data_IF_102895572999
#
_entry.id   IF_102895572999
#
_cell.length_a   1.000
_cell.length_b   1.000
_cell.length_c   1.000
_cell.angle_alpha   90.00
_cell.angle_beta   90.00
_cell.angle_gamma   90.00
#
_symmetry.space_group_name_H-M   'P 1'
#
loop_
_entity.id
_entity.type
_entity.pdbx_description
1 polymer ?
#
# COMPACT_ATOMS: atom_id res chain seq x y z
N UNK A 1 19.06 -2.85 12.73
CA UNK A 1 17.85 -2.02 12.01
C UNK A 1 18.13 -0.61 12.15
N UNK A 2 18.43 0.11 11.49
CA UNK A 2 18.64 1.99 11.59
C UNK A 2 17.24 2.34 12.36
N UNK A 3 17.85 3.58 12.41
CA UNK A 3 16.60 4.68 12.86
C UNK A 3 15.39 4.97 12.09
N UNK A 4 16.00 5.61 10.78
CA UNK A 4 15.44 6.01 9.66
C UNK A 4 14.57 4.63 9.48
N UNK A 5 14.99 3.22 9.19
CA UNK A 5 14.64 2.21 8.95
C UNK A 5 12.98 1.74 9.57
N UNK A 6 12.98 1.57 10.96
CA UNK A 6 11.75 1.69 11.80
C UNK A 6 10.91 2.90 11.52
N UNK A 7 11.30 3.86 11.49
CA UNK A 7 10.41 5.41 11.06
C UNK A 7 9.80 4.67 9.63
N UNK A 8 10.41 4.38 8.52
CA UNK A 8 9.88 4.33 7.31
C UNK A 8 8.60 3.10 7.36
N UNK A 9 9.35 1.78 7.98
CA UNK A 9 8.81 0.77 7.81
C UNK A 9 7.16 1.03 8.45
N UNK A 10 7.53 1.86 9.81
CA UNK A 10 5.91 1.86 10.49
C UNK A 10 5.25 3.43 9.79
N UNK A 11 5.70 4.10 9.15
CA UNK A 11 4.53 4.87 8.19
C UNK A 11 4.37 4.11 7.11
N UNK A 12 4.90 3.49 6.34
CA UNK A 12 4.49 2.12 5.25
C UNK A 12 3.45 1.37 5.85
N UNK A 13 3.41 0.66 6.84
CA UNK A 13 2.50 0.20 7.42
C UNK A 13 1.38 0.68 8.17
N UNK A 14 1.22 1.94 8.94
CA UNK A 14 0.07 2.86 8.82
C UNK A 14 -0.80 2.99 7.43
N UNK A 15 0.07 3.18 6.61
CA UNK A 15 -0.64 3.57 5.50
C UNK A 15 -1.97 2.66 4.58
N UNK A 16 -0.94 1.24 4.93
CA UNK A 16 -1.40 0.03 4.43
C UNK A 16 -2.54 -0.71 5.74
N UNK A 17 -2.37 -0.30 6.90
CA UNK A 17 -3.74 -0.27 7.95
C UNK A 17 -4.90 0.41 7.44
N UNK A 18 -4.92 1.81 7.12
CA UNK A 18 -5.81 2.55 6.59
C UNK A 18 -6.17 2.35 5.30
N UNK A 19 -5.58 1.94 4.20
CA UNK A 19 -6.24 0.80 2.87
C UNK A 19 -6.79 -0.65 3.23
N UNK A 20 -7.04 -1.28 4.01
CA UNK A 20 -6.81 -2.53 4.85
C UNK A 20 -8.21 -2.11 5.61
N UNK A 21 -8.63 -1.19 6.41
CA UNK A 21 -9.69 -0.13 7.20
C UNK A 21 -10.79 -0.07 5.66
N UNK A 22 -10.81 -0.06 4.27
CA UNK A 22 -11.73 0.34 3.31
C UNK A 22 -11.55 1.55 2.77
N UNK A 23 -10.35 2.52 3.42
CA UNK A 23 -10.10 3.48 2.76
C UNK A 23 -9.70 3.07 1.35
N UNK A 24 -10.61 3.29 0.26
CA UNK A 24 -10.16 3.36 -1.64
C UNK A 24 -9.74 4.43 -2.23
N UNK A 25 -9.28 5.49 -1.50
CA UNK A 25 -9.41 6.17 -1.71
C UNK A 25 -8.00 6.50 -2.75
N UNK A 26 -7.90 7.16 -4.16
CA UNK A 26 -7.06 7.40 -5.33
C UNK A 26 -5.26 7.53 -4.31
N UNK A 27 -5.99 9.02 -3.82
CA UNK A 27 -5.31 9.94 -3.10
C UNK A 27 -4.17 8.82 -1.63
N UNK A 28 -4.94 7.68 -0.97
CA UNK A 28 -3.79 7.05 -0.56
C UNK A 28 -3.12 6.13 -0.68
N UNK A 29 -3.48 5.20 -1.65
CA UNK A 29 -2.43 4.62 -2.76
C UNK A 29 -1.66 5.22 -3.41
N UNK A 30 -1.59 6.78 -3.93
CA UNK A 30 -0.58 7.60 -4.13
C UNK A 30 0.34 7.68 -3.31
N UNK A 31 -0.29 8.22 -1.85
CA UNK A 31 0.39 8.53 -0.93
C UNK A 31 1.22 7.39 -0.22
N UNK A 32 1.20 5.89 -0.27
CA UNK A 32 1.41 4.84 0.01
C UNK A 32 2.64 4.32 -0.47
N UNK A 33 2.36 5.06 -2.36
CA UNK A 33 3.14 4.20 -3.19
C UNK A 33 4.55 5.28 -3.05
N UNK A 34 4.15 6.68 -3.08
CA UNK A 34 4.76 7.59 -2.66
C UNK A 34 6.33 7.40 -1.48
N UNK A 35 5.67 6.90 -0.42
CA UNK A 35 6.27 6.73 1.44
C UNK A 35 6.83 5.33 1.03
N UNK A 36 6.66 4.35 0.35
CA UNK A 36 7.45 3.17 -0.88
C UNK A 36 8.81 3.98 -1.27
N UNK A 37 8.68 4.25 -2.32
CA UNK A 37 9.53 5.15 -3.39
C UNK A 37 10.60 6.17 -2.37
N UNK A 38 10.41 6.66 -1.64
CA UNK A 38 11.23 7.59 -0.85
C UNK A 38 11.89 6.95 0.33
N UNK A 39 11.01 5.58 1.09
CA UNK A 39 11.81 5.08 1.97
C UNK A 39 12.95 4.30 1.29
N UNK A 40 12.57 3.56 -0.03
CA UNK A 40 13.87 3.01 -1.04
C UNK A 40 15.06 3.87 -1.30
N UNK A 41 14.83 5.10 -1.78
CA UNK A 41 15.64 6.25 -2.62
C UNK A 41 16.88 6.83 -1.06
N UNK A 42 15.80 6.89 0.05
CA UNK A 42 16.75 7.30 1.14
C UNK A 42 17.43 6.19 1.97
N UNK A 43 17.51 5.03 1.74
CA UNK A 43 18.32 3.90 1.73
C UNK A 43 17.92 3.24 3.05
N UNK A 44 16.88 3.61 3.39
CA UNK A 44 16.01 3.31 4.84
C UNK A 44 15.69 1.67 4.54
N UNK A 45 15.06 1.43 3.24
CA UNK A 45 14.51 -0.07 3.03
C UNK A 45 15.61 -0.51 1.94
N UNK A 46 15.78 -2.21 1.61
CA UNK A 46 16.47 -2.45 0.69
C UNK A 46 15.37 -3.04 -0.55
N UNK A 47 15.93 -3.44 -1.58
CA UNK A 47 15.66 -3.35 -2.89
C UNK A 47 14.79 -4.58 -2.94
N UNK A 48 14.67 -5.42 -1.80
CA UNK A 48 13.65 -6.75 -1.61
C UNK A 48 12.77 -6.21 -0.58
N UNK A 49 12.88 -5.57 0.30
CA UNK A 49 11.68 -5.03 1.05
C UNK A 49 10.64 -3.89 0.10
N UNK A 50 11.05 -3.24 -0.54
CA UNK A 50 10.74 -2.11 -1.38
C UNK A 50 9.86 -3.34 -2.66
N UNK A 51 10.36 -4.44 -3.27
CA UNK A 51 9.49 -5.45 -3.76
C UNK A 51 8.73 -6.12 -3.24
N UNK A 52 8.46 -6.48 -1.85
CA UNK A 52 7.60 -6.58 -1.02
C UNK A 52 6.40 -5.78 -0.61
N UNK A 53 6.76 -4.37 -0.51
CA UNK A 53 5.93 -3.20 -0.07
C UNK A 53 5.20 -3.30 -1.34
N UNK A 54 5.48 -3.25 -2.25
CA UNK A 54 5.14 -2.62 -3.71
C UNK A 54 4.24 -4.28 -4.18
N UNK A 55 4.63 -5.15 -4.01
CA UNK A 55 4.07 -6.17 -4.72
C UNK A 55 2.66 -6.63 -3.11
N UNK A 56 3.10 -5.88 -1.99
CA UNK A 56 1.49 -5.84 -0.74
C UNK A 56 0.49 -4.81 -1.59
N UNK A 57 1.37 -3.38 -1.95
CA UNK A 57 0.19 -2.38 -2.30
C UNK A 57 -0.68 -3.51 -3.40
N UNK A 58 -0.41 -3.76 -4.65
CA UNK A 58 -1.04 -4.55 -5.56
C UNK A 58 -2.11 -5.59 -5.24
N UNK A 59 -1.80 -6.26 -4.38
CA UNK A 59 -2.39 -7.39 -3.65
C UNK A 59 -3.93 -6.58 -2.90
N UNK A 60 -3.49 -5.34 -2.50
CA UNK A 60 -4.58 -4.46 -1.68
C UNK A 60 -5.34 -3.77 -2.71
N UNK A 61 -4.83 -3.54 -3.64
CA UNK A 61 -5.62 -2.85 -4.63
C UNK A 61 -6.14 -4.06 -5.63
N UNK A 62 -6.32 -4.96 -5.87
CA UNK A 62 -6.58 -5.90 -6.54
C UNK A 62 -7.74 -6.16 -6.02
N UNK A 63 -7.20 -6.43 -4.79
CA UNK A 63 -8.60 -6.93 -3.44
C UNK A 63 -9.84 -5.90 -3.82
N UNK A 64 -9.61 -4.80 -3.64
CA UNK A 64 -10.67 -3.56 -3.99
C UNK A 64 -10.95 -3.45 -5.17
N UNK A 65 -10.20 -3.63 -6.56
CA UNK A 65 -11.36 -3.75 -7.65
C UNK A 65 -11.78 -4.92 -7.44
N UNK A 66 -11.56 -6.24 -7.28
CA UNK A 66 -12.96 -7.50 -6.81
C UNK A 66 -13.71 -7.16 -6.28
N UNK A 67 -13.85 -6.56 -4.86
CA UNK A 67 -14.73 -6.45 -4.41
C UNK A 67 -15.62 -5.29 -4.84
N UNK A 68 -15.43 -4.14 -5.54
CA UNK A 68 -16.10 -3.57 -6.82
C UNK A 68 -16.56 -4.17 -7.83
N UNK A 69 -15.91 -4.98 -8.21
CA UNK A 69 -16.86 -5.76 -9.85
C UNK A 69 -17.82 -6.74 -8.96
N UNK A 70 -17.49 -7.50 -7.79
CA UNK A 70 -18.72 -7.79 -7.36
C UNK A 70 -19.71 -7.09 -7.31
N UNK A 71 -19.46 -5.82 -6.33
CA UNK A 71 -20.93 -5.15 -6.01
C UNK A 71 -21.60 -5.11 -7.27
N UNK A 72 -20.57 -4.60 -7.85
CA UNK A 72 -21.22 -4.07 -9.50
C UNK A 72 -22.20 -5.05 -10.17
N UNK A 73 -21.93 -6.22 -9.91
CA UNK A 73 -22.51 -7.28 -10.62
C UNK A 73 -23.44 -7.91 -10.11
N UNK A 74 -23.70 -7.92 -8.91
CA UNK A 74 -24.81 -7.91 -8.12
C UNK A 74 -26.09 -6.74 -8.10
N UNK A 75 -25.49 -5.69 -8.41
CA UNK A 75 -26.79 -4.53 -8.44
C UNK A 75 -27.24 -4.62 -10.18
N UNK A 76 -26.42 -5.51 -11.08
CA UNK A 76 -27.36 -5.95 -12.38
C UNK A 76 -28.13 -7.32 -12.12
N UNK A 77 -27.69 -8.18 -11.61
CA UNK A 77 -29.07 -9.34 -11.21
C UNK A 77 -30.39 -8.82 -10.67
#
# INVERSE_FOLDING_TARGET
>A
MSRAHIIAVGMINSRFVELLAGNTSAQLHAETSMAIEMAHSLGAIDTSEHRHFVARQDRILERQHQDLMAKLEGFRA
#
